data_IF_992621297592
#
_entry.id   IF_992621297592
#
_cell.length_a   1.000
_cell.length_b   1.000
_cell.length_c   1.000
_cell.angle_alpha   90.00
_cell.angle_beta   90.00
_cell.angle_gamma   90.00
#
_symmetry.space_group_name_H-M   'P 1'
#
loop_
_entity.id
_entity.type
_entity.pdbx_description
1 polymer ?
#
# COMPACT_ATOMS: atom_id res chain seq x y z
N UNK A 1 6.03 -7.76 -0.01
CA UNK A 1 5.84 -6.36 -0.12
C UNK A 1 6.74 -5.81 -1.56
N UNK A 2 7.75 -6.54 -1.97
CA UNK A 2 8.23 -6.39 -3.34
C UNK A 2 6.75 -6.57 -4.66
N UNK A 3 6.92 -7.59 -4.57
CA UNK A 3 4.93 -7.75 -5.41
C UNK A 3 4.29 -6.64 -5.24
N UNK A 4 3.75 -6.15 -4.11
CA UNK A 4 2.16 -5.31 -4.20
C UNK A 4 2.89 -3.85 -4.66
N UNK A 5 4.59 -3.37 -4.87
CA UNK A 5 5.05 -2.61 -5.30
C UNK A 5 4.83 -2.73 -6.41
N UNK A 6 5.25 -3.71 -7.25
CA UNK A 6 5.55 -4.08 -8.76
C UNK A 6 4.43 -4.66 -9.32
N UNK A 7 2.85 -4.63 -8.53
CA UNK A 7 1.96 -4.68 -8.81
C UNK A 7 1.38 -3.51 -9.27
N UNK A 8 1.78 -2.76 -8.20
CA UNK A 8 0.38 -1.60 -8.02
C UNK A 8 1.38 -0.48 -9.08
N UNK A 9 2.73 -0.38 -9.36
CA UNK A 9 3.54 0.20 -10.08
C UNK A 9 2.94 -0.25 -11.43
N UNK A 10 2.65 -1.49 -11.89
CA UNK A 10 2.15 -1.83 -13.19
C UNK A 10 0.82 -1.20 -13.29
N UNK A 11 -0.38 -1.01 -12.67
CA UNK A 11 -1.55 -0.77 -12.28
C UNK A 11 -0.89 1.10 -13.44
N UNK A 12 -0.27 1.53 -11.82
CA UNK A 12 -0.04 2.56 -12.31
C UNK A 12 0.39 3.37 -13.66
N UNK A 13 1.08 3.00 -14.20
CA UNK A 13 1.59 2.88 -15.58
C UNK A 13 -0.02 3.04 -16.11
N UNK A 14 -0.46 1.82 -16.72
CA UNK A 14 -1.65 1.41 -17.59
C UNK A 14 -2.91 2.66 -17.40
N UNK A 15 -3.06 2.91 -15.66
CA UNK A 15 -3.61 4.17 -15.56
C UNK A 15 -3.31 5.37 -16.33
N UNK A 16 -1.75 5.81 -15.61
CA UNK A 16 -1.73 6.84 -15.97
C UNK A 16 -1.04 7.12 -17.77
N UNK A 17 -0.94 6.03 -18.26
CA UNK A 17 -1.25 6.06 -20.10
C UNK A 17 -2.31 6.42 -20.64
N UNK A 18 -3.70 5.79 -20.10
CA UNK A 18 -5.22 6.06 -20.09
C UNK A 18 -5.68 7.35 -20.15
N UNK A 19 -5.05 8.04 -18.93
CA UNK A 19 -5.38 9.29 -18.58
C UNK A 19 -4.71 10.35 -19.59
N UNK A 20 -3.68 10.22 -20.44
CA UNK A 20 -3.16 10.99 -21.22
C UNK A 20 -1.54 11.39 -21.28
N UNK A 21 -1.05 10.80 -20.10
CA UNK A 21 0.71 11.69 -19.71
C UNK A 21 1.31 11.20 -20.68
N UNK A 22 2.30 11.68 -21.12
CA UNK A 22 3.60 11.22 -21.55
C UNK A 22 4.36 10.54 -21.17
N UNK A 23 5.31 9.64 -21.85
CA UNK A 23 5.79 8.56 -20.56
C UNK A 23 6.99 9.55 -19.95
N UNK A 24 7.61 10.50 -19.91
CA UNK A 24 8.25 11.01 -18.93
C UNK A 24 7.76 11.41 -18.12
N UNK A 25 6.46 12.00 -18.11
CA UNK A 25 5.93 12.03 -16.59
C UNK A 25 5.16 10.92 -16.31
N UNK A 26 5.16 9.43 -16.86
CA UNK A 26 4.87 8.48 -16.49
C UNK A 26 5.91 8.06 -15.65
N UNK A 27 6.93 8.26 -16.05
CA UNK A 27 8.35 7.67 -15.11
C UNK A 27 8.74 8.88 -13.83
N UNK A 28 8.10 9.82 -14.00
CA UNK A 28 8.32 10.56 -12.42
C UNK A 28 7.90 10.47 -11.65
N UNK A 29 6.03 9.93 -12.27
CA UNK A 29 4.75 9.51 -11.72
C UNK A 29 5.55 8.18 -10.82
N UNK A 30 5.41 7.51 -11.60
CA UNK A 30 5.88 6.37 -11.20
C UNK A 30 7.09 6.38 -9.95
N UNK A 31 8.12 6.94 -10.38
CA UNK A 31 9.41 7.04 -9.61
C UNK A 31 8.70 7.80 -7.44
N UNK A 32 8.15 8.71 -7.96
CA UNK A 32 7.54 9.17 -6.69
C UNK A 32 6.98 8.56 -5.91
N UNK A 33 5.95 8.25 -7.09
CA UNK A 33 4.51 7.01 -6.13
C UNK A 33 5.40 5.65 -5.64
N UNK A 34 6.52 5.04 -6.64
CA UNK A 34 7.24 3.85 -5.93
C UNK A 34 7.81 4.29 -4.75
N UNK A 35 8.67 5.79 -4.40
CA UNK A 35 9.13 5.92 -3.16
C UNK A 35 8.55 6.27 -2.13
N UNK A 36 7.53 6.95 -2.62
CA UNK A 36 6.38 7.53 -1.41
C UNK A 36 5.61 5.97 -0.55
N UNK A 37 5.55 5.01 -1.59
CA UNK A 37 4.62 3.40 -0.65
C UNK A 37 5.63 2.65 -0.08
N UNK A 38 7.16 2.43 -0.93
CA UNK A 38 8.55 1.95 -0.35
C UNK A 38 8.46 2.21 1.45
N UNK A 39 8.65 3.83 1.13
CA UNK A 39 8.76 4.69 2.70
C UNK A 39 7.48 4.29 3.98
N UNK A 40 6.59 4.47 3.07
CA UNK A 40 5.18 4.26 3.66
C UNK A 40 4.95 2.56 4.15
N UNK A 41 5.20 1.42 3.26
CA UNK A 41 5.57 -0.15 3.83
C UNK A 41 6.56 -0.10 4.80
N UNK A 42 7.79 0.59 4.58
CA UNK A 42 8.73 0.07 5.88
C UNK A 42 8.76 1.01 7.21
N UNK A 43 7.65 2.21 6.99
CA UNK A 43 7.58 2.28 8.31
C UNK A 43 5.71 1.29 8.81
N UNK A 44 5.15 0.86 7.91
CA UNK A 44 4.70 0.03 8.97
C UNK A 44 5.16 -1.30 9.15
N UNK A 45 5.95 -1.75 8.64
CA UNK A 45 6.57 -3.11 8.86
C UNK A 45 7.34 -2.50 9.98
N UNK A 46 8.09 -1.36 10.12
CA UNK A 46 8.88 -1.28 11.30
C UNK A 46 7.88 -1.30 13.33
N UNK A 47 6.81 -0.85 12.29
CA UNK A 47 5.36 -0.57 13.73
C UNK A 47 4.99 -1.94 14.13
N UNK A 48 5.02 -3.25 12.97
CA UNK A 48 4.76 -4.45 13.02
C UNK A 48 5.69 -4.78 13.81
N UNK A 49 7.08 -4.86 14.00
CA UNK A 49 8.06 -5.45 14.36
C UNK A 49 8.00 -4.88 15.80
N UNK A 50 7.23 -4.27 16.48
CA UNK A 50 7.53 -3.73 17.65
C UNK A 50 6.67 -3.82 18.50
N UNK A 51 6.36 -4.05 19.54
CA UNK A 51 5.85 -4.80 20.62
C UNK A 51 6.22 -3.57 22.36
N UNK A 52 4.69 -3.57 22.37
CA UNK A 52 3.23 -3.37 22.29
C UNK A 52 3.13 -2.39 21.11
N UNK A 53 2.31 -3.24 20.63
CA UNK A 53 1.41 -2.26 18.83
C UNK A 53 1.01 -1.19 19.20
N UNK A 54 2.09 0.27 18.47
CA UNK A 54 1.26 1.24 18.57
C UNK A 54 -0.18 0.92 17.47
N UNK A 55 -1.39 0.98 17.84
CA UNK A 55 -2.44 0.71 17.22
C UNK A 55 -2.45 2.47 16.72
N UNK A 56 -2.51 3.47 16.97
CA UNK A 56 -2.59 4.60 16.33
C UNK A 56 -1.91 4.77 15.16
N UNK A 57 -0.34 4.74 15.34
CA UNK A 57 0.51 4.68 14.35
C UNK A 57 0.31 3.83 13.19
N UNK A 58 0.02 2.55 13.14
CA UNK A 58 -0.81 1.50 12.36
C UNK A 58 -1.57 1.89 11.81
N UNK A 59 -2.82 2.44 12.50
CA UNK A 59 -3.96 2.75 11.67
C UNK A 59 -4.08 3.90 10.76
N UNK A 60 -2.98 4.97 10.97
CA UNK A 60 -2.22 5.79 10.08
C UNK A 60 -1.56 5.39 9.10
N UNK A 61 -0.90 4.52 9.09
CA UNK A 61 -0.18 3.96 8.03
C UNK A 61 -1.19 2.89 7.27
N UNK A 62 -1.94 2.52 7.82
CA UNK A 62 -2.92 2.20 6.82
C UNK A 62 -3.68 3.01 6.05
N UNK A 63 -4.23 3.84 6.75
CA UNK A 63 -5.01 5.41 6.00
C UNK A 63 -4.02 6.11 4.89
N UNK A 64 -2.28 6.07 5.12
CA UNK A 64 -1.70 6.49 4.12
C UNK A 64 -1.78 5.80 3.22
N UNK A 65 -1.28 4.52 3.23
CA UNK A 65 -1.57 3.33 2.01
C UNK A 65 -2.45 3.30 1.31
N UNK A 66 -3.45 2.89 1.84
CA UNK A 66 -4.70 3.23 1.12
C UNK A 66 -4.79 4.50 -0.07
N UNK A 67 -4.25 5.55 0.89
CA UNK A 67 -4.78 6.92 -0.27
C UNK A 67 -3.55 6.76 -1.48
N UNK A 68 -2.36 6.13 -1.35
CA UNK A 68 -1.17 5.74 -1.84
C UNK A 68 -1.55 4.57 -3.22
N UNK A 69 -2.00 3.86 -2.69
CA UNK A 69 -2.57 2.71 -3.67
C UNK A 69 -3.90 3.29 -4.62
N UNK A 70 -4.85 3.92 -4.58
CA UNK A 70 -5.64 4.70 -4.63
C UNK A 70 -5.11 5.78 -6.20
N UNK A 71 -4.74 6.88 -5.16
CA UNK A 71 -3.89 7.42 -6.27
C UNK A 71 -3.04 6.55 -7.58
N UNK A 72 -2.24 5.67 -6.87
CA UNK A 72 -1.90 4.36 -7.58
C UNK A 72 -2.63 3.70 -8.80
N UNK A 73 -3.97 3.83 -8.46
CA UNK A 73 -4.92 2.94 -9.51
C UNK A 73 -4.94 1.33 -9.03
N UNK A 74 -4.29 1.20 -8.06
CA UNK A 74 -4.17 0.35 -6.93
C UNK A 74 -5.73 0.26 -6.25
N UNK A 75 -6.80 -0.11 -6.88
CA UNK A 75 -8.13 0.14 -5.65
C UNK A 75 -8.21 -1.25 -5.12
N UNK A 76 -7.88 -2.26 -5.57
CA UNK A 76 -8.30 -3.45 -4.64
C UNK A 76 -7.26 -3.19 -3.13
N UNK A 77 -5.97 -3.38 -3.76
CA UNK A 77 -5.03 -2.85 -2.41
C UNK A 77 -5.27 -1.72 -1.03
N UNK A 78 -6.24 -0.90 -1.85
CA UNK A 78 -6.67 0.56 -1.30
C UNK A 78 -7.80 0.09 -0.42
N UNK A 79 -8.58 -0.89 -0.86
CA UNK A 79 -9.93 -1.19 -0.43
C UNK A 79 -9.69 -2.67 0.72
N UNK A 80 -8.19 -3.47 0.59
CA UNK A 80 -7.99 -4.02 1.34
C UNK A 80 -7.46 -3.30 2.83
N UNK A 81 -6.86 -2.14 2.67
CA UNK A 81 -6.28 -1.50 3.55
C UNK A 81 -7.66 -0.18 4.32
N UNK A 82 -8.11 -0.45 3.83
CA UNK A 82 -9.69 0.26 4.41
C UNK A 82 -10.47 -0.77 5.55
N UNK A 83 -10.31 -1.71 5.01
CA UNK A 83 -10.76 -2.83 5.36
C UNK A 83 -10.22 -3.82 6.70
N UNK A 84 -8.76 -3.29 6.81
CA UNK A 84 -7.94 -3.65 8.14
C UNK A 84 -7.85 -2.75 8.85
N UNK A 85 -8.56 -1.62 9.04
CA UNK A 85 -8.85 -0.59 9.70
C UNK A 85 -10.13 -0.34 10.36
N UNK A 86 -11.48 -1.28 9.82
CA UNK A 86 -12.27 -1.54 10.42
C UNK A 86 -12.85 -2.72 11.39
N UNK A 87 -12.44 -3.40 11.41
CA UNK A 87 -12.33 -4.51 12.38
C UNK A 87 -11.89 -4.57 13.80
N UNK A 88 -12.82 -4.70 14.92
CA UNK A 88 -12.60 -4.01 16.23
C UNK A 88 -11.31 -5.11 17.01
N UNK A 89 -10.52 -6.40 16.21
CA UNK A 89 -10.12 -7.08 16.61
C UNK A 89 -8.52 -7.07 16.31
N UNK A 90 -7.74 -6.16 17.14
CA UNK A 90 -6.48 -5.51 16.36
C UNK A 90 -5.49 -6.69 16.08
N UNK A 91 -5.74 -7.71 17.10
CA UNK A 91 -4.43 -8.99 17.08
C UNK A 91 -4.83 -9.54 15.16
N UNK A 92 -5.76 -9.90 15.33
CA UNK A 92 -6.35 -10.67 14.05
C UNK A 92 -5.85 -9.41 12.93
N UNK A 93 -6.08 -8.23 12.95
CA UNK A 93 -5.75 -7.37 11.93
C UNK A 93 -4.29 -7.61 11.64
N UNK A 94 -3.40 -7.30 12.76
CA UNK A 94 -2.00 -7.60 13.00
C UNK A 94 -1.72 -9.01 11.16
N UNK A 95 -2.29 -9.85 11.94
CA UNK A 95 -1.97 -10.81 11.24
C UNK A 95 -2.38 -10.88 9.52
N UNK A 96 -3.53 -10.43 9.38
CA UNK A 96 -4.04 -10.41 8.19
C UNK A 96 -3.09 -9.23 7.61
N UNK A 97 -2.51 -8.27 8.23
CA UNK A 97 -1.74 -7.33 7.43
C UNK A 97 -0.31 -8.21 7.20
N UNK A 98 0.28 -8.70 8.25
CA UNK A 98 1.49 -9.38 8.02
C UNK A 98 1.58 -10.56 6.37
N UNK A 99 0.04 -10.75 6.51
CA UNK A 99 -0.09 -12.19 5.63
C UNK A 99 -0.56 -11.50 4.48
N UNK A 100 -1.00 -10.08 3.93
CA UNK A 100 -1.27 -9.63 2.30
C UNK A 100 -0.06 -9.15 2.07
N UNK A 101 1.19 -8.73 3.25
CA UNK A 101 2.56 -8.02 2.86
C UNK A 101 3.37 -9.34 2.21
N UNK A 102 2.90 -10.94 3.14
CA UNK A 102 4.24 -11.82 3.01
C UNK A 102 3.88 -12.52 1.93
N UNK A 103 2.68 -12.56 1.22
CA UNK A 103 1.52 -13.50 -0.15
C UNK A 103 1.93 -12.86 -1.39
N UNK A 104 1.69 -11.65 -1.36
CA UNK A 104 1.75 -10.45 -2.87
C UNK A 104 0.42 -10.88 -2.88
N UNK A 105 -0.67 -10.48 -2.96
CA UNK A 105 -1.67 -11.12 -3.19
C UNK A 105 -2.09 -11.36 -4.71
N UNK A 106 -2.32 -12.80 -5.03
CA UNK A 106 -3.18 -13.19 -6.29
C UNK A 106 -4.42 -13.07 -5.76
N UNK A 107 -5.02 -12.38 -6.98
CA UNK A 107 -6.08 -12.99 -7.94
C UNK A 107 -5.83 -12.42 -9.37
#
# INVERSE_FOLDING_TARGET
MEKVIEETLKIAKEKFLKFGFKEEQIEQLLASGKRDLLSELEKLKALLATEPYDIEAINKSLHALKGLFFNMGNTEAGDIMADLRKEDNMAENIKKIKAFFKEGHLS
#
